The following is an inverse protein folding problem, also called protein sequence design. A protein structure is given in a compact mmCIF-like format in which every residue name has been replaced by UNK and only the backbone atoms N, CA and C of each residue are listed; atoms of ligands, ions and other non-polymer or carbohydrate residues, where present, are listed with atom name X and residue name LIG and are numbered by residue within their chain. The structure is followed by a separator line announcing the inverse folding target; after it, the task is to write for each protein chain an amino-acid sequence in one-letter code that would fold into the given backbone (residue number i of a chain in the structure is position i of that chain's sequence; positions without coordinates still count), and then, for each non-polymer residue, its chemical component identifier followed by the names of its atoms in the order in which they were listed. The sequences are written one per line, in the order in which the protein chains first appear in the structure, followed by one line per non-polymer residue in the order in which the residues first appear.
data_IF_313592728862
#
_entry.id   IF_313592728862
#
_cell.length_a   1.000
_cell.length_b   1.000
_cell.length_c   1.000
_cell.angle_alpha   90.00
_cell.angle_beta   90.00
_cell.angle_gamma   90.00
#
_symmetry.space_group_name_H-M   'P 1'
#
loop_
_entity.id
_entity.type
_entity.pdbx_description
1 polymer ?
#
# COMPACT_ATOMS: atom_id res chain seq x y z
N UNK A 1 4.12 4.03 -7.13
CA UNK A 1 4.75 4.76 -6.29
C UNK A 1 5.86 4.06 -5.45
N UNK A 2 5.85 2.49 -5.14
CA UNK A 2 7.30 2.03 -4.99
C UNK A 2 7.84 1.76 -5.83
N UNK A 3 9.23 1.84 -5.97
CA UNK A 3 10.31 1.77 -7.20
C UNK A 3 11.23 2.48 -7.47
N UNK A 4 10.93 3.74 -7.03
CA UNK A 4 11.48 5.20 -7.63
C UNK A 4 10.66 6.23 -7.61
N UNK A 5 11.28 7.46 -8.41
CA UNK A 5 10.85 8.68 -8.57
C UNK A 5 9.15 8.60 -8.96
N UNK A 6 8.31 9.38 -8.39
CA UNK A 6 6.89 9.50 -9.29
C UNK A 6 7.00 10.12 -11.02
N UNK A 7 7.04 9.74 -11.91
CA UNK A 7 7.09 10.46 -13.42
C UNK A 7 5.80 10.13 -13.86
N UNK A 8 5.36 11.37 -14.36
CA UNK A 8 3.69 11.00 -15.51
C UNK A 8 4.54 11.58 -16.67
N UNK A 9 4.05 10.52 -17.92
CA UNK A 9 4.42 10.82 -19.15
C UNK A 9 3.74 10.77 -19.92
N UNK A 10 2.39 11.04 -19.87
CA UNK A 10 1.00 11.62 -20.47
C UNK A 10 0.80 13.07 -20.63
N UNK A 11 0.29 13.82 -21.52
CA UNK A 11 0.08 14.43 -21.92
C UNK A 11 -0.41 15.67 -21.01
N UNK A 12 -0.46 16.12 -19.86
CA UNK A 12 -0.92 17.07 -18.96
C UNK A 12 -1.62 18.01 -19.65
N UNK A 13 -1.58 18.69 -20.38
CA UNK A 13 -2.27 19.51 -21.17
C UNK A 13 -3.55 19.22 -21.72
N UNK A 14 -3.46 17.53 -22.09
CA UNK A 14 -5.13 16.90 -22.28
C UNK A 14 -6.11 17.16 -21.29
N UNK A 15 -5.61 16.92 -20.10
CA UNK A 15 -6.29 16.32 -18.47
C UNK A 15 -7.90 17.09 -18.30
N UNK A 16 -8.26 16.40 -18.34
CA UNK A 16 -10.09 17.28 -17.22
C UNK A 16 -9.63 17.58 -16.18
N UNK A 17 -10.46 18.31 -15.69
CA UNK A 17 -10.05 18.86 -14.57
C UNK A 17 -9.94 17.85 -12.96
N UNK A 18 -10.87 16.82 -13.33
CA UNK A 18 -10.78 15.07 -12.35
C UNK A 18 -9.65 14.78 -12.24
N UNK A 19 -8.97 14.55 -13.76
CA UNK A 19 -7.50 13.95 -13.39
C UNK A 19 -6.75 14.72 -12.69
N UNK A 20 -6.81 16.29 -13.12
CA UNK A 20 -6.00 17.19 -12.89
C UNK A 20 -5.88 16.99 -11.07
N UNK A 21 -7.60 16.89 -10.57
CA UNK A 21 -7.40 16.61 -9.20
C UNK A 21 -6.84 15.20 -8.46
N UNK A 22 -7.42 14.47 -9.26
CA UNK A 22 -6.79 12.90 -9.28
C UNK A 22 -5.24 12.88 -8.97
N UNK A 23 -4.75 13.54 -9.98
CA UNK A 23 -3.13 13.64 -9.94
C UNK A 23 -2.03 14.65 -8.61
N UNK A 24 -3.15 16.00 -8.55
CA UNK A 24 -2.55 16.61 -7.37
C UNK A 24 -2.64 15.48 -6.19
N UNK A 25 -3.93 14.62 -5.99
CA UNK A 25 -4.09 13.67 -4.57
C UNK A 25 -2.96 12.67 -4.60
N UNK A 26 -2.72 12.23 -6.04
CA UNK A 26 -1.96 11.11 -6.15
C UNK A 26 -0.14 11.54 -5.49
N UNK A 27 -0.02 12.60 -6.16
CA UNK A 27 1.46 13.30 -5.57
C UNK A 27 1.48 14.10 -4.31
N UNK A 28 0.69 14.16 -3.56
CA UNK A 28 0.74 14.44 -2.44
C UNK A 28 0.49 13.59 -1.47
N UNK A 29 -0.02 12.09 -2.01
CA UNK A 29 0.07 10.72 -1.32
C UNK A 29 1.75 10.72 -1.34
N UNK A 30 2.33 10.67 -2.57
CA UNK A 30 3.86 10.08 -2.87
C UNK A 30 4.79 11.06 -2.03
N UNK A 31 4.22 12.33 -1.51
CA UNK A 31 5.24 13.31 -1.33
C UNK A 31 5.25 12.86 0.27
N UNK A 32 4.20 12.53 0.78
CA UNK A 32 3.80 12.07 2.37
C UNK A 32 4.79 10.52 2.58
N UNK A 33 4.30 9.95 1.65
CA UNK A 33 5.46 8.16 1.51
C UNK A 33 7.04 8.13 1.31
N UNK A 34 7.12 9.22 0.49
CA UNK A 34 8.73 9.10 -0.39
C UNK A 34 9.87 9.03 0.78
N UNK A 35 10.03 9.17 2.22
CA UNK A 35 10.94 9.56 2.68
C UNK A 35 10.88 7.78 3.26
N UNK A 36 9.30 7.45 3.75
CA UNK A 36 9.67 5.99 4.07
C UNK A 36 9.91 4.87 3.04
N UNK A 37 9.07 5.13 1.92
CA UNK A 37 9.23 4.23 0.29
C UNK A 37 10.85 4.72 0.29
N UNK A 38 12.20 5.43 0.32
CA UNK A 38 13.21 5.41 0.19
C UNK A 38 14.31 5.20 1.41
N UNK A 39 13.69 5.57 2.29
CA UNK A 39 14.68 5.02 3.31
C UNK A 39 14.51 3.33 4.21
N UNK A 40 13.29 2.87 4.16
CA UNK A 40 13.01 1.76 4.39
C UNK A 40 13.42 0.75 3.98
N UNK A 41 13.26 -0.51 4.63
CA UNK A 41 13.15 -1.71 4.31
C UNK A 41 12.30 -2.39 3.16
N UNK A 42 12.11 -2.40 2.09
CA UNK A 42 11.07 -3.04 0.86
C UNK A 42 11.45 -4.36 1.24
N UNK A 43 9.87 -4.82 1.48
CA UNK A 43 9.39 -6.14 1.20
C UNK A 43 8.43 -7.00 0.31
N UNK A 44 8.38 -7.73 -0.03
CA UNK A 44 7.36 -8.47 -1.10
C UNK A 44 6.54 -9.43 -0.07
N UNK A 45 5.24 -8.94 0.32
CA UNK A 45 4.37 -9.48 1.24
C UNK A 45 4.12 -10.89 0.28
N UNK A 46 3.13 -10.53 -1.20
CA UNK A 46 2.71 -11.17 -1.87
C UNK A 46 3.07 -11.03 -3.25
N UNK A 47 4.39 -12.11 -3.84
CA UNK A 47 4.36 -12.22 -5.35
C UNK A 47 3.22 -11.84 -6.25
N UNK A 48 3.24 -11.03 -7.63
CA UNK A 48 2.26 -10.80 -8.69
C UNK A 48 2.02 -12.35 -9.30
N UNK A 49 1.10 -12.69 -9.51
CA UNK A 49 0.58 -13.64 -10.14
C UNK A 49 0.85 -13.29 -11.81
N UNK A 50 1.80 -14.42 -12.56
CA UNK A 50 1.68 -14.33 -13.95
C UNK A 50 0.87 -13.29 -14.67
N UNK A 51 2.03 -12.60 -15.69
CA UNK A 51 1.15 -11.71 -16.72
C UNK A 51 0.75 -12.26 -17.52
N UNK A 52 -0.39 -12.84 -17.96
CA UNK A 52 -1.04 -13.88 -19.01
C UNK A 52 -1.75 -12.65 -19.64
N UNK A 53 -1.96 -12.30 -21.10
CA UNK A 53 -2.63 -11.71 -22.11
C UNK A 53 -2.72 -10.51 -21.65
N UNK A 54 -1.51 -9.86 -21.20
CA UNK A 54 -1.18 -8.25 -21.09
C UNK A 54 -2.15 -7.05 -19.88
N UNK A 55 -2.25 -8.34 -18.74
CA UNK A 55 -3.08 -8.36 -17.65
C UNK A 55 -2.35 -8.84 -16.55
N UNK A 56 -1.95 -7.98 -15.16
CA UNK A 56 -1.66 -8.97 -14.04
C UNK A 56 -3.00 -9.94 -13.65
N UNK A 57 -2.04 -10.89 -12.96
CA UNK A 57 -3.43 -11.82 -11.99
C UNK A 57 -2.95 -11.87 -10.46
N UNK A 58 -4.55 -12.15 -9.83
CA UNK A 58 -4.30 -11.95 -8.55
C UNK A 58 -4.01 -10.72 -7.79
N UNK A 59 -3.49 -11.06 -6.47
CA UNK A 59 -3.16 -10.41 -5.43
C UNK A 59 -1.66 -9.80 -5.55
N UNK A 60 -1.25 -8.66 -5.82
CA UNK A 60 -0.09 -8.61 -5.37
C UNK A 60 0.27 -7.23 -3.79
N UNK A 61 1.29 -7.52 -2.89
CA UNK A 61 1.63 -6.23 -2.11
C UNK A 61 2.98 -6.51 -1.99
N UNK A 62 3.41 -5.12 -1.35
CA UNK A 62 4.69 -4.81 -1.33
C UNK A 62 4.43 -3.60 0.03
N UNK A 63 5.57 -3.97 0.60
CA UNK A 63 5.84 -3.24 1.68
C UNK A 63 7.41 -2.55 2.27
N UNK A 64 6.70 -1.20 2.23
CA UNK A 64 8.23 -0.48 3.54
C UNK A 64 8.00 -0.21 4.73
N UNK A 65 9.44 -0.73 5.19
CA UNK A 65 9.27 -0.55 7.06
C UNK A 65 10.49 0.68 7.12
N UNK A 66 10.16 1.61 7.93
CA UNK A 66 11.09 2.18 8.74
C UNK A 66 12.29 1.89 9.28
N UNK A 67 13.74 1.97 9.27
CA UNK A 67 14.75 1.72 9.82
C UNK A 67 14.70 1.56 11.89
N UNK A 68 13.63 2.26 12.05
CA UNK A 68 13.31 2.26 13.71
C UNK A 68 12.46 1.19 13.73
N UNK A 69 11.48 0.91 12.70
CA UNK A 69 10.45 -0.10 12.48
C UNK A 69 9.04 0.82 13.37
N UNK A 70 8.99 2.28 13.54
CA UNK A 70 8.04 3.47 14.01
C UNK A 70 6.81 3.06 12.95
N UNK A 71 7.36 3.08 11.27
CA UNK A 71 6.50 3.47 10.73
C UNK A 71 6.43 2.37 9.74
N UNK A 72 4.89 1.92 9.10
CA UNK A 72 4.95 0.99 8.12
C UNK A 72 4.49 1.65 6.91
N UNK A 73 4.28 1.31 5.39
CA UNK A 73 3.55 1.42 4.38
C UNK A 73 3.49 0.15 3.99
N UNK A 74 2.23 -0.34 3.46
CA UNK A 74 1.62 -1.60 2.70
C UNK A 74 1.04 -1.32 1.83
N UNK A 75 1.66 -1.51 0.18
CA UNK A 75 0.77 -0.93 -0.89
C UNK A 75 -0.01 -2.51 -1.23
N UNK A 76 -0.95 -2.73 -2.11
CA UNK A 76 -2.05 -3.84 -2.06
C UNK A 76 -2.98 -3.84 -3.53
N UNK A 77 -2.71 -4.75 -4.32
CA UNK A 77 -3.13 -4.26 -5.72
C UNK A 77 -4.27 -5.82 -5.57
N UNK A 78 -5.11 -5.30 -6.38
CA UNK A 78 -5.94 -6.50 -6.77
C UNK A 78 -6.23 -6.51 -8.70
N UNK A 79 -5.59 -7.56 -9.04
CA UNK A 79 -6.12 -7.76 -10.43
C UNK A 79 -6.62 -8.92 -10.79
N UNK A 80 -6.76 -9.33 -11.81
CA UNK A 80 -8.18 -10.12 -12.64
C UNK A 80 -7.81 -11.36 -11.77
N UNK A 81 -9.02 -11.88 -11.40
CA UNK A 81 -9.22 -13.08 -11.55
C UNK A 81 -8.78 -13.62 -9.56
N UNK A 82 -8.37 -12.38 -8.98
CA UNK A 82 -8.46 -12.68 -7.41
C UNK A 82 -9.67 -12.99 -6.61
N UNK A 83 -9.95 -13.31 -5.68
CA UNK A 83 -10.84 -13.30 -4.38
C UNK A 83 -11.25 -11.56 -4.28
N UNK A 84 -12.58 -10.96 -3.61
CA UNK A 84 -12.59 -9.71 -3.57
C UNK A 84 -11.97 -9.27 -2.31
N UNK A 85 -11.61 -10.54 -1.13
CA UNK A 85 -10.67 -9.91 -0.04
C UNK A 85 -9.79 -10.81 0.25
N UNK A 86 -8.80 -10.36 0.98
CA UNK A 86 -7.31 -11.21 0.98
C UNK A 86 -7.10 -10.37 2.52
N UNK A 87 -6.41 -11.34 3.45
CA UNK A 87 -5.77 -10.81 4.42
C UNK A 87 -4.18 -11.10 3.98
N UNK A 88 -3.44 -9.47 4.23
CA UNK A 88 -2.21 -9.39 4.40
C UNK A 88 -1.40 -9.00 5.33
N UNK A 89 -0.27 -9.91 5.32
CA UNK A 89 0.70 -10.18 6.99
C UNK A 89 1.28 -9.15 6.76
N UNK A 90 1.45 -8.02 7.02
CA UNK A 90 2.97 -7.26 7.44
C UNK A 90 3.72 -8.39 8.00
N UNK A 91 5.25 -7.39 7.60
CA UNK A 91 6.27 -8.39 7.87
C UNK A 91 7.39 -7.12 8.74
N UNK A 92 8.33 -7.51 9.96
CA UNK A 92 9.24 -6.26 10.41
C UNK A 92 8.65 -5.13 11.33
N UNK A 93 7.38 -5.72 11.55
CA UNK A 93 7.15 -4.75 12.94
C UNK A 93 7.80 -4.91 14.26
N UNK A 94 7.99 -3.49 14.98
CA UNK A 94 8.57 -4.01 16.28
C UNK A 94 7.27 -5.01 17.14
N UNK A 95 7.74 -5.90 17.66
CA UNK A 95 7.73 -6.94 18.51
C UNK A 95 7.43 -5.81 20.05
N UNK A 96 5.89 -6.53 20.37
CA UNK A 96 5.05 -6.20 21.72
C UNK A 96 4.71 -4.37 21.32
N UNK A 97 4.95 -3.36 19.81
CA UNK A 97 4.65 -2.84 19.90
C UNK A 97 2.68 -2.75 19.57
N UNK A 98 1.84 -1.83 19.55
CA UNK A 98 0.80 -1.56 19.06
C UNK A 98 1.14 -0.24 17.63
N UNK A 99 -0.13 -0.86 16.68
CA UNK A 99 0.54 0.47 15.31
C UNK A 99 -0.83 1.23 15.77
N UNK A 100 -1.24 2.00 15.07
CA UNK A 100 -2.41 3.05 13.95
C UNK A 100 -2.29 2.34 12.89
N UNK A 101 -3.39 1.80 12.51
CA UNK A 101 -3.54 1.52 11.03
C UNK A 101 -4.58 2.14 10.63
N UNK A 102 -3.97 2.88 9.15
CA UNK A 102 -4.77 3.88 8.51
C UNK A 102 -4.92 2.76 6.87
N UNK A 103 -6.04 2.94 6.56
CA UNK A 103 -6.29 2.47 5.09
C UNK A 103 -6.67 3.81 4.64
N UNK A 104 -5.63 4.12 3.37
CA UNK A 104 -5.99 5.79 2.73
C UNK A 104 -7.51 5.87 2.11
N UNK A 105 -7.46 4.50 1.24
CA UNK A 105 -8.83 4.93 0.06
C UNK A 105 -9.90 3.97 1.08
N UNK A 106 -10.13 2.88 1.47
CA UNK A 106 -10.89 3.27 2.34
C UNK A 106 -11.98 3.58 3.98
N UNK A 107 -10.78 4.55 4.04
CA UNK A 107 -11.06 5.75 5.16
C UNK A 107 -10.90 4.91 6.71
N UNK A 108 -10.64 3.14 6.76
CA UNK A 108 -11.05 2.94 7.97
C UNK A 108 -9.53 3.16 8.76
N UNK A 109 -9.48 3.54 10.14
CA UNK A 109 -8.47 3.74 10.80
C UNK A 109 -8.99 2.66 12.22
N UNK A 110 -7.80 1.81 12.61
CA UNK A 110 -8.14 1.36 13.65
C UNK A 110 -6.84 1.05 14.72
N UNK A 111 -6.71 0.51 15.75
CA UNK A 111 -5.69 0.51 16.86
C UNK A 111 -5.01 -1.17 16.94
N UNK A 112 -3.74 -1.76 16.31
CA UNK A 112 -3.57 -3.41 16.18
C UNK A 112 -2.21 -3.77 17.03
N UNK A 113 -1.98 -4.63 17.75
CA UNK A 113 -0.92 -5.20 18.49
C UNK A 113 0.09 -5.75 17.12
N UNK A 114 1.70 -5.85 16.93
CA UNK A 114 2.31 -6.11 16.44
C UNK A 114 2.18 -7.87 15.97
N UNK A 115 1.78 -8.50 17.21
CA UNK A 115 1.36 -9.78 17.36
C UNK A 115 0.26 -9.82 16.51
N UNK A 116 -1.00 -9.09 16.88
CA UNK A 116 -2.35 -9.53 16.20
C UNK A 116 -2.17 -8.97 14.13
N UNK A 117 -1.23 -8.48 14.10
CA UNK A 117 -1.21 -7.88 12.92
C UNK A 117 -0.24 -8.76 12.05
N UNK A 118 0.60 -9.90 13.11
CA UNK A 118 1.56 -11.02 12.16
C UNK A 118 0.57 -11.73 11.76
N UNK A 119 -0.37 -12.59 12.96
CA UNK A 119 -1.32 -13.60 13.09
C UNK A 119 -2.13 -13.35 12.22
N UNK A 120 -3.23 -12.41 12.02
CA UNK A 120 -4.51 -11.99 11.65
C UNK A 120 -4.27 -11.61 10.37
N UNK A 121 -3.48 -11.08 10.33
CA UNK A 121 -3.50 -9.94 9.19
C UNK A 121 -4.06 -8.74 8.97
N UNK A 122 -4.06 -7.58 7.52
CA UNK A 122 -4.48 -6.53 7.44
C UNK A 122 -5.51 -7.30 6.41
N UNK A 123 -7.26 -7.21 6.97
CA UNK A 123 -8.49 -7.84 5.75
C UNK A 123 -8.01 -6.54 4.76
N UNK A 124 -8.51 -7.04 3.30
CA UNK A 124 -8.39 -5.78 2.47
C UNK A 124 -9.30 -6.47 1.54
N UNK A 125 -10.34 -5.73 1.49
CA UNK A 125 -11.21 -5.69 -0.05
C UNK A 125 -11.16 -4.54 -0.97
N UNK A 126 -11.24 -5.48 -2.23
CA UNK A 126 -11.18 -4.31 -3.37
C UNK A 126 -11.76 -4.69 -4.09
N UNK A 127 -11.95 -4.06 -5.54
CA UNK A 127 -12.56 -4.42 -7.07
C UNK A 127 -11.30 -4.59 -7.90
N UNK A 128 -11.82 -5.05 -8.75
CA UNK A 128 -10.87 -5.82 -9.75
C UNK A 128 -9.84 -4.55 -10.33
N UNK A 129 -8.87 -4.69 -10.78
CA UNK A 129 -7.75 -3.52 -10.96
C UNK A 129 -7.79 -1.83 -10.25
N UNK A 130 -8.04 -2.28 -9.14
CA UNK A 130 -7.87 -1.24 -7.74
C UNK A 130 -6.76 -1.43 -6.89
N UNK A 131 -6.51 -0.77 -6.41
CA UNK A 131 -5.06 -0.73 -5.02
C UNK A 131 -5.74 -0.22 -3.79
N UNK A 132 -5.32 -0.41 -2.11
CA UNK A 132 -4.84 0.22 -1.24
C UNK A 132 -3.52 1.07 -0.76
N UNK A 133 -3.48 1.42 -0.12
CA UNK A 133 -2.61 1.45 0.94
C UNK A 133 -2.66 2.42 2.09
N UNK A 134 -1.82 1.21 2.87
CA UNK A 134 -1.99 1.31 4.40
C UNK A 134 -1.14 1.79 4.69
N UNK A 135 -1.28 2.22 5.82
CA UNK A 135 -0.34 2.98 6.42
C UNK A 135 -0.55 2.57 8.10
N UNK A 136 0.70 2.22 8.70
CA UNK A 136 1.09 1.63 9.84
C UNK A 136 2.07 2.66 11.40
N UNK A 137 1.21 2.85 11.69
CA UNK A 137 2.64 4.01 12.66
C UNK A 137 2.07 3.35 14.60
N UNK A 138 3.24 3.36 15.32
CA UNK A 138 3.16 3.12 16.42
C UNK A 138 2.79 4.03 17.18
N UNK A 139 1.56 3.38 18.16
CA UNK A 139 1.00 4.32 18.83
C UNK A 139 1.91 4.49 20.06
N UNK A 140 2.38 5.98 20.53
CA UNK A 140 2.69 6.77 21.28
C UNK A 140 2.09 6.34 22.76
#
# INVERSE_FOLDING_TARGET
IFGGPLILMQRIGDWTDEQMADARAAIAQYKHLRTIIRNGKVIHLLPPRNNVEHHGRGWDAIQSVSPDQARSVVMVYRALGGPPEREIRPRGLRAGATYRVRYADAGIERVQSAASLQEKGLPVALDELSSEVIELEIQA
#
